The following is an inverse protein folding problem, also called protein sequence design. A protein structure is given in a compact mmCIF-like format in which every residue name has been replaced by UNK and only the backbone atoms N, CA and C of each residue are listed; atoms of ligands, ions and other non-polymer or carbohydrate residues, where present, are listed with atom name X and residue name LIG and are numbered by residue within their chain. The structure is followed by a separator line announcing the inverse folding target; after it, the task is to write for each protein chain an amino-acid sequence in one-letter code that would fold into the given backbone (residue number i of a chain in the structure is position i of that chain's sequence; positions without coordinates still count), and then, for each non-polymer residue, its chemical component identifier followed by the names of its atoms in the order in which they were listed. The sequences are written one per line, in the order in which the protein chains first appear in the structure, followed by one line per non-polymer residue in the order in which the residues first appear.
data_IF_191890536376
#
_entry.id   IF_191890536376
#
_cell.length_a   1.000
_cell.length_b   1.000
_cell.length_c   1.000
_cell.angle_alpha   90.00
_cell.angle_beta   90.00
_cell.angle_gamma   90.00
#
_symmetry.space_group_name_H-M   'P 1'
#
loop_
_entity.id
_entity.type
_entity.pdbx_description
1 polymer ?
#
# COMPACT_ATOMS: atom_id res chain seq x y z
N UNK A 1 24.63 -7.38 -10.74
CA UNK A 1 23.12 -8.88 -10.69
C UNK A 1 22.39 -7.27 -11.37
N UNK A 2 21.58 -8.15 -12.60
CA UNK A 2 20.44 -6.90 -12.82
C UNK A 2 19.25 -6.07 -11.54
N UNK A 3 19.15 -5.14 -11.52
CA UNK A 3 18.27 -4.63 -10.71
C UNK A 3 16.86 -4.15 -11.36
N UNK A 4 15.37 -4.30 -10.29
CA UNK A 4 14.30 -4.27 -11.36
C UNK A 4 14.29 -3.21 -12.24
N UNK A 5 14.81 -1.96 -11.66
CA UNK A 5 14.76 -0.79 -12.49
C UNK A 5 15.34 -0.82 -13.86
N UNK A 6 16.55 -1.66 -13.82
CA UNK A 6 17.18 -1.79 -15.36
C UNK A 6 16.61 -2.71 -15.86
N UNK A 7 15.80 -3.65 -15.57
CA UNK A 7 14.50 -4.53 -16.58
C UNK A 7 13.75 -3.58 -16.98
N UNK A 8 13.06 -2.26 -16.44
CA UNK A 8 11.65 -2.13 -16.65
C UNK A 8 11.96 -0.66 -17.83
N UNK A 9 13.49 -0.56 -17.39
CA UNK A 9 13.89 0.63 -18.51
C UNK A 9 13.97 -0.10 -19.53
N UNK A 10 14.22 -1.29 -19.95
CA UNK A 10 14.18 -1.46 -21.24
C UNK A 10 12.74 -1.86 -22.06
N UNK A 11 11.70 -1.35 -20.98
CA UNK A 11 10.82 -1.43 -21.48
C UNK A 11 10.17 0.00 -22.74
N UNK A 12 11.05 1.01 -22.03
CA UNK A 12 10.57 2.19 -22.50
C UNK A 12 11.87 2.79 -24.04
N UNK A 13 11.28 3.66 -24.47
CA UNK A 13 12.06 4.27 -25.65
C UNK A 13 13.25 5.05 -24.99
N UNK A 14 12.50 5.88 -23.92
CA UNK A 14 13.61 6.93 -23.14
C UNK A 14 13.45 6.70 -21.53
N UNK A 15 14.39 7.06 -20.63
CA UNK A 15 14.58 7.26 -19.58
C UNK A 15 15.37 8.64 -19.43
N UNK A 16 15.48 8.90 -18.08
CA UNK A 16 16.35 10.30 -17.70
C UNK A 16 16.61 9.67 -16.17
N UNK A 17 17.99 10.48 -16.04
CA UNK A 17 18.26 9.83 -15.08
C UNK A 17 17.93 11.47 -13.86
N UNK A 18 17.66 10.86 -12.66
CA UNK A 18 17.66 12.03 -11.35
C UNK A 18 19.03 12.69 -10.93
N UNK A 19 19.29 13.57 -10.99
CA UNK A 19 20.20 14.31 -9.71
C UNK A 19 20.89 12.90 -8.60
N UNK A 20 20.04 11.77 -8.22
CA UNK A 20 20.53 11.22 -7.75
C UNK A 20 20.75 9.78 -8.60
N UNK A 21 20.96 9.54 -9.00
CA UNK A 21 21.04 8.56 -10.42
C UNK A 21 19.98 7.57 -10.59
N UNK A 22 18.67 7.33 -9.43
CA UNK A 22 17.74 6.51 -9.97
C UNK A 22 17.10 7.40 -11.33
N UNK A 23 16.87 6.07 -12.40
CA UNK A 23 15.97 5.74 -13.08
C UNK A 23 14.38 6.36 -13.12
N UNK A 24 14.56 7.57 -13.92
CA UNK A 24 12.74 7.99 -13.90
C UNK A 24 12.09 8.21 -15.21
N UNK A 25 10.56 7.89 -15.28
CA UNK A 25 9.92 8.08 -17.11
C UNK A 25 9.98 9.54 -17.28
N UNK A 26 10.35 10.68 -17.00
CA UNK A 26 10.57 11.79 -17.26
C UNK A 26 11.67 12.84 -17.05
N UNK A 27 11.43 13.77 -17.23
CA UNK A 27 12.91 14.60 -17.07
C UNK A 27 12.68 15.15 -15.63
N UNK A 28 13.20 15.48 -14.73
CA UNK A 28 13.17 15.87 -13.08
C UNK A 28 12.72 17.07 -13.12
N UNK A 29 12.90 18.03 -14.25
CA UNK A 29 12.81 19.42 -14.21
C UNK A 29 11.11 19.59 -14.88
N UNK A 30 10.29 18.75 -15.63
CA UNK A 30 9.49 18.62 -15.85
C UNK A 30 8.11 19.12 -14.80
N UNK A 31 7.74 20.17 -15.43
CA UNK A 31 6.46 20.57 -14.46
C UNK A 31 5.83 19.28 -14.18
N UNK A 32 5.59 19.35 -12.86
CA UNK A 32 4.72 18.34 -11.93
C UNK A 32 3.25 18.15 -12.41
N UNK A 33 2.92 19.37 -12.66
CA UNK A 33 1.29 19.67 -12.99
C UNK A 33 1.49 18.68 -14.13
N UNK A 34 2.01 18.36 -15.21
CA UNK A 34 2.14 17.75 -16.23
C UNK A 34 2.15 16.21 -16.30
N UNK A 35 2.44 15.26 -15.01
CA UNK A 35 2.69 14.32 -15.07
C UNK A 35 1.36 13.23 -15.31
N UNK A 36 0.16 13.58 -14.79
CA UNK A 36 -0.72 13.11 -14.90
C UNK A 36 -1.30 12.30 -16.33
N UNK A 37 -0.63 13.81 -16.95
CA UNK A 37 -1.01 13.78 -18.80
C UNK A 37 0.13 13.30 -18.92
N UNK A 38 1.08 13.27 -19.19
CA UNK A 38 2.34 12.27 -19.58
C UNK A 38 2.30 10.78 -19.03
N UNK A 39 1.80 10.19 -18.11
CA UNK A 39 1.34 9.22 -17.90
C UNK A 39 0.24 8.54 -18.12
N UNK A 40 -0.71 9.22 -18.42
CA UNK A 40 -2.23 8.80 -19.40
C UNK A 40 -1.62 8.80 -20.96
N UNK A 41 -0.53 9.37 -21.49
CA UNK A 41 -0.05 8.92 -23.19
C UNK A 41 1.29 7.84 -22.72
N UNK A 42 1.75 7.67 -22.36
CA UNK A 42 2.75 7.23 -22.03
C UNK A 42 2.29 5.67 -21.73
N UNK A 43 0.77 5.40 -20.70
CA UNK A 43 0.40 4.20 -20.95
C UNK A 43 -1.14 4.13 -20.97
N UNK A 44 -1.26 4.43 -22.58
CA UNK A 44 -2.48 4.73 -23.13
C UNK A 44 -3.63 4.95 -22.48
N UNK A 45 -3.79 5.82 -21.46
CA UNK A 45 -5.50 5.74 -20.99
C UNK A 45 -6.17 6.08 -21.70
N UNK A 46 -7.29 5.45 -21.51
CA UNK A 46 -8.34 5.96 -22.91
C UNK A 46 -8.63 7.30 -22.80
N UNK A 47 -9.32 8.05 -23.94
CA UNK A 47 -9.57 9.36 -23.89
C UNK A 47 -10.54 9.71 -22.86
N UNK A 48 -11.32 8.70 -22.83
CA UNK A 48 -13.14 9.01 -21.90
C UNK A 48 -12.63 8.64 -20.60
N UNK A 49 -11.61 7.93 -20.39
CA UNK A 49 -11.25 7.67 -18.55
C UNK A 49 -10.19 8.67 -18.55
N UNK A 50 -9.74 9.46 -19.19
CA UNK A 50 -8.79 10.39 -18.99
C UNK A 50 -8.92 11.40 -17.49
N UNK A 51 -9.68 11.90 -17.80
CA UNK A 51 -10.25 12.70 -16.66
C UNK A 51 -10.17 12.23 -15.43
N UNK A 52 -10.96 10.98 -15.00
CA UNK A 52 -11.03 10.17 -13.98
C UNK A 52 -9.39 9.97 -13.54
N UNK A 53 -8.96 9.40 -14.43
CA UNK A 53 -7.15 9.33 -14.31
C UNK A 53 -6.31 11.06 -13.64
N UNK A 54 -6.72 11.71 -14.67
CA UNK A 54 -6.56 12.97 -13.77
C UNK A 54 -6.78 12.91 -12.36
N UNK A 55 -8.28 13.00 -11.63
CA UNK A 55 -8.36 13.46 -10.53
C UNK A 55 -7.93 12.32 -9.53
N UNK A 56 -7.82 10.59 -9.94
CA UNK A 56 -7.33 9.86 -9.37
C UNK A 56 -5.59 9.68 -8.96
N UNK A 57 -5.23 10.37 -9.94
CA UNK A 57 -3.89 10.79 -9.78
C UNK A 57 -3.46 11.94 -8.65
N UNK A 58 -3.98 12.99 -9.05
CA UNK A 58 -4.31 13.84 -8.10
C UNK A 58 -4.20 13.13 -6.19
N UNK A 59 -5.69 12.88 -5.96
CA UNK A 59 -5.73 11.99 -4.85
C UNK A 59 -4.50 11.14 -4.38
N UNK A 60 -4.41 10.17 -5.39
CA UNK A 60 -2.78 9.05 -5.03
C UNK A 60 -1.74 9.96 -4.64
N UNK A 61 -1.33 10.99 -5.53
CA UNK A 61 0.17 11.26 -5.87
C UNK A 61 0.55 12.84 -4.90
N UNK A 62 -0.48 13.46 -4.81
CA UNK A 62 -0.66 15.10 -4.00
C UNK A 62 -0.93 15.06 -2.70
N UNK A 63 -0.66 13.91 -1.92
CA UNK A 63 -1.26 13.07 -0.55
C UNK A 63 -0.99 14.13 0.60
N UNK A 64 -0.59 13.33 1.90
CA UNK A 64 0.97 13.72 2.86
C UNK A 64 1.69 13.85 2.43
N UNK A 65 3.02 13.22 1.63
CA UNK A 65 4.10 12.78 1.51
C UNK A 65 4.49 13.73 0.37
N UNK A 66 5.83 13.36 -0.38
CA UNK A 66 6.39 13.28 -1.40
C UNK A 66 5.99 12.55 -2.54
N UNK A 67 4.92 12.13 -2.59
CA UNK A 67 4.34 10.60 -3.17
C UNK A 67 4.63 11.76 -5.00
N UNK A 68 4.43 12.58 -4.87
CA UNK A 68 4.34 13.43 -6.33
C UNK A 68 5.77 13.54 -6.93
N UNK A 69 6.95 13.77 -6.14
CA UNK A 69 8.30 13.50 -6.64
C UNK A 69 8.64 12.18 -6.88
N UNK A 70 8.45 10.96 -6.06
CA UNK A 70 8.83 9.93 -5.95
C UNK A 70 7.93 8.90 -7.40
N UNK A 71 6.73 9.04 -7.76
CA UNK A 71 5.96 8.40 -8.56
C UNK A 71 6.67 8.84 -10.25
N UNK A 72 7.54 9.69 -10.17
CA UNK A 72 8.25 9.86 -11.56
C UNK A 72 9.24 8.60 -11.60
N UNK A 73 9.41 8.04 -10.61
CA UNK A 73 10.23 6.92 -10.50
C UNK A 73 9.70 5.56 -11.47
N UNK A 74 10.38 5.09 -11.69
CA UNK A 74 10.57 3.26 -12.41
C UNK A 74 10.14 2.36 -11.45
N UNK A 75 10.35 2.26 -10.10
CA UNK A 75 10.06 1.67 -9.46
C UNK A 75 9.02 2.36 -8.28
N UNK A 76 7.92 3.09 -8.76
CA UNK A 76 7.42 3.82 -7.70
C UNK A 76 5.98 2.35 -7.49
N UNK A 77 5.68 2.43 -6.53
CA UNK A 77 4.53 1.76 -5.84
C UNK A 77 3.37 1.95 -5.86
N UNK A 78 3.35 3.77 -5.80
CA UNK A 78 2.22 4.42 -6.08
C UNK A 78 1.38 4.58 -7.46
N UNK A 79 2.33 4.33 -8.58
CA UNK A 79 2.03 4.93 -10.08
C UNK A 79 1.58 3.10 -10.03
N UNK A 80 1.97 2.25 -9.81
CA UNK A 80 2.01 0.71 -10.15
C UNK A 80 0.22 0.57 -9.96
N UNK A 81 0.07 1.14 -8.55
CA UNK A 81 -1.34 0.86 -7.93
C UNK A 81 -2.26 1.92 -8.62
N UNK A 82 -2.33 2.84 -8.89
CA UNK A 82 -2.83 4.05 -9.16
C UNK A 82 -3.44 3.23 -10.85
N UNK A 83 -2.51 2.88 -11.40
CA UNK A 83 -2.55 2.34 -12.81
C UNK A 83 -3.06 0.96 -12.79
N UNK A 84 -3.19 -0.18 -11.60
CA UNK A 84 -3.69 -1.04 -11.53
C UNK A 84 -5.33 -0.69 -11.41
N UNK A 85 -5.67 -0.06 -10.24
CA UNK A 85 -7.23 0.52 -9.96
C UNK A 85 -7.75 1.27 -10.20
N UNK A 86 -7.30 2.52 -10.60
CA UNK A 86 -7.74 4.03 -11.14
C UNK A 86 -9.04 3.28 -11.90
N UNK A 87 -9.08 2.23 -13.18
CA UNK A 87 -10.70 1.82 -13.36
C UNK A 87 -11.86 2.07 -12.87
N UNK A 88 -11.27 1.44 -11.04
CA UNK A 88 -12.79 1.43 -10.53
C UNK A 88 -12.59 2.64 -9.65
N UNK A 89 -12.01 3.92 -9.64
CA UNK A 89 -11.95 4.80 -9.06
C UNK A 89 -13.21 5.78 -9.12
N UNK A 90 -14.10 6.28 -8.55
CA UNK A 90 -15.26 6.41 -8.71
C UNK A 90 -16.62 5.85 -9.37
N UNK A 91 -16.43 4.37 -9.32
CA UNK A 91 -16.91 3.83 -10.03
C UNK A 91 -18.42 3.69 -9.46
N UNK A 92 -19.49 4.21 -10.14
CA UNK A 92 -20.96 3.31 -9.45
C UNK A 92 -21.46 2.35 -10.32
N UNK A 93 -21.28 1.91 -11.46
CA UNK A 93 -21.33 0.60 -11.98
C UNK A 93 -21.03 -0.55 -11.53
N UNK A 94 -21.66 -1.33 -10.83
CA UNK A 94 -21.14 -2.23 -10.60
C UNK A 94 -21.34 -3.67 -11.09
N UNK A 95 -21.60 -3.59 -12.34
CA UNK A 95 -20.68 -4.48 -13.15
C UNK A 95 -19.41 -4.67 -13.63
N UNK A 96 -18.87 -3.43 -13.48
CA UNK A 96 -17.63 -3.28 -13.80
C UNK A 96 -16.96 -3.55 -11.91
N UNK A 97 -16.13 -4.88 -12.24
CA UNK A 97 -15.75 -5.44 -10.82
C UNK A 97 -14.84 -5.84 -10.99
N UNK A 98 -13.08 -6.00 -10.19
CA UNK A 98 -12.46 -7.01 -9.99
C UNK A 98 -12.60 -7.68 -8.87
N UNK A 99 -12.04 -9.51 -9.37
CA UNK A 99 -12.59 -9.92 -8.70
C UNK A 99 -10.75 -10.77 -7.69
N UNK A 100 -11.66 -10.67 -5.95
CA UNK A 100 -9.76 -11.11 -5.18
C UNK A 100 -10.70 -12.20 -4.81
N UNK A 101 -10.10 -13.35 -4.35
CA UNK A 101 -10.05 -14.46 -3.95
C UNK A 101 -11.93 -14.94 -3.94
N UNK A 102 -12.22 -14.63 -5.17
CA UNK A 102 -13.87 -15.29 -5.48
C UNK A 102 -14.93 -13.58 -4.47
N UNK A 103 -14.19 -13.01 -4.08
CA UNK A 103 -15.13 -11.67 -3.86
C UNK A 103 -14.86 -10.52 -4.74
N UNK A 104 -15.96 -9.85 -5.19
CA UNK A 104 -16.27 -8.57 -6.21
C UNK A 104 -16.19 -7.40 -5.81
N UNK A 105 -15.17 -6.87 -6.29
CA UNK A 105 -15.00 -5.44 -5.50
C UNK A 105 -15.26 -4.09 -7.03
N UNK A 106 -16.36 -3.51 -6.86
CA UNK A 106 -16.30 -2.50 -8.12
C UNK A 106 -16.16 -1.26 -8.40
N UNK A 107 -15.53 -0.64 -6.86
CA UNK A 107 -15.21 0.88 -6.37
C UNK A 107 -13.78 0.66 -5.63
N UNK A 108 -12.90 2.09 -5.79
CA UNK A 108 -11.90 2.07 -5.30
C UNK A 108 -11.62 3.75 -4.53
N UNK A 109 -11.18 3.72 -3.68
CA UNK A 109 -10.37 4.56 -3.17
C UNK A 109 -8.77 4.32 -2.38
N UNK A 110 -8.45 5.52 -3.59
CA UNK A 110 -7.01 5.46 -3.43
C UNK A 110 -6.52 6.76 -1.46
N UNK A 111 -4.96 6.30 -1.08
CA UNK A 111 -4.38 7.64 -0.18
C UNK A 111 -5.91 7.52 1.17
N UNK A 112 -6.71 6.43 1.47
CA UNK A 112 -7.53 6.98 2.36
C UNK A 112 -7.02 6.86 3.91
N UNK A 113 -7.27 7.55 4.34
CA UNK A 113 -6.90 8.05 5.81
C UNK A 113 -7.46 7.87 6.62
N UNK A 114 -6.96 7.31 7.92
CA UNK A 114 -7.60 6.71 8.91
C UNK A 114 -6.69 7.12 10.21
N UNK A 115 -7.49 7.36 11.05
CA UNK A 115 -6.87 7.93 12.34
C UNK A 115 -6.01 7.33 13.10
N UNK A 116 -4.84 7.62 13.36
CA UNK A 116 -3.50 6.93 14.29
C UNK A 116 -3.01 7.72 15.06
N UNK A 117 -1.83 8.00 15.56
CA UNK A 117 -0.64 8.92 16.82
C UNK A 117 -0.58 10.19 16.25
N UNK A 118 -1.20 11.51 16.24
CA UNK A 118 -1.07 12.37 15.79
C UNK A 118 -1.23 12.70 13.99
N UNK A 119 -0.80 12.51 13.38
CA UNK A 119 -1.17 12.23 11.87
C UNK A 119 -1.63 10.84 11.26
N UNK A 120 -2.61 11.08 10.25
CA UNK A 120 -3.54 9.75 9.86
C UNK A 120 -2.43 8.73 9.54
N UNK A 121 -2.72 7.60 8.99
CA UNK A 121 -1.99 6.72 8.25
C UNK A 121 -2.99 6.19 7.07
N UNK A 122 -2.21 6.69 6.22
CA UNK A 122 -2.75 6.55 4.69
C UNK A 122 -2.69 5.04 3.93
N UNK A 123 -3.71 4.43 3.46
CA UNK A 123 -3.45 3.39 2.76
C UNK A 123 -3.74 3.24 1.65
N UNK A 124 -2.94 3.09 0.88
CA UNK A 124 -2.65 2.92 -0.77
C UNK A 124 -3.89 3.03 -1.05
N UNK A 125 -4.83 1.75 -1.24
CA UNK A 125 -5.90 1.14 -1.74
C UNK A 125 -6.76 0.71 -0.86
N UNK A 126 -8.34 1.02 -0.81
CA UNK A 126 -9.30 0.62 -0.56
C UNK A 126 -10.46 0.21 -1.63
N UNK A 127 -10.96 -0.98 -1.42
CA UNK A 127 -11.81 -1.41 -2.74
C UNK A 127 -13.19 -2.00 -1.97
N UNK A 128 -14.64 -1.33 -2.58
CA UNK A 128 -15.31 -2.28 -1.79
C UNK A 128 -16.13 -2.57 -2.77
N UNK A 129 -16.61 -3.94 -2.20
CA UNK A 129 -17.60 -5.16 -2.26
C UNK A 129 -18.50 -4.74 -2.97
N UNK A 130 -18.77 -5.63 -4.42
CA UNK A 130 -20.18 -5.02 -4.53
C UNK A 130 -21.39 -5.13 -3.74
N UNK A 131 -21.57 -5.79 -2.74
CA UNK A 131 -22.86 -5.75 -1.92
C UNK A 131 -22.35 -4.82 -0.74
N UNK A 132 -21.42 -4.13 -1.02
CA UNK A 132 -20.62 -2.65 0.27
C UNK A 132 -21.29 -2.73 1.51
N UNK A 133 -20.65 -4.73 2.10
CA UNK A 133 -20.40 -4.84 2.89
C UNK A 133 -19.45 -5.13 3.36
N UNK A 134 -18.41 -5.31 2.03
CA UNK A 134 -17.01 -5.49 2.66
C UNK A 134 -15.49 -4.27 2.41
N UNK A 135 -14.94 -4.02 3.06
CA UNK A 135 -13.96 -3.12 2.49
C UNK A 135 -12.54 -3.81 2.71
N UNK A 136 -11.91 -4.41 1.20
CA UNK A 136 -10.76 -4.35 1.06
C UNK A 136 -9.25 -3.27 1.24
N UNK A 137 -8.56 -3.03 1.96
CA UNK A 137 -7.53 -2.30 2.63
C UNK A 137 -6.14 -2.97 1.92
N UNK A 138 -5.12 -2.69 1.03
CA UNK A 138 -4.07 -2.80 0.46
C UNK A 138 -3.37 -1.94 0.59
N UNK A 139 -2.15 -2.21 1.26
CA UNK A 139 -0.75 -1.97 1.25
C UNK A 139 -0.04 -1.97 0.07
N UNK A 140 0.50 -1.42 -1.50
CA UNK A 140 1.16 -1.80 -1.96
C UNK A 140 2.61 -1.52 -2.09
N UNK A 141 3.25 -2.62 -2.18
CA UNK A 141 4.70 -2.16 -2.70
C UNK A 141 5.75 -3.42 -3.85
N UNK A 142 6.18 -2.03 -4.52
CA UNK A 142 6.66 -2.36 -5.64
C UNK A 142 8.39 -3.25 -5.74
N UNK A 143 9.14 -2.32 -4.63
CA UNK A 143 10.53 -2.53 -4.44
C UNK A 143 10.82 -2.39 -3.06
N UNK A 144 10.29 -1.82 -2.55
CA UNK A 144 10.55 -1.06 -1.25
C UNK A 144 11.59 -2.10 -0.32
N UNK A 145 10.66 -3.86 -0.58
CA UNK A 145 11.72 -4.64 0.43
C UNK A 145 13.02 -5.03 -0.27
N UNK A 146 13.77 -4.55 -1.28
CA UNK A 146 14.78 -4.59 -1.86
C UNK A 146 15.75 -3.51 -1.33
N UNK A 147 14.98 -2.02 -1.34
CA UNK A 147 15.71 -0.56 -1.25
C UNK A 147 15.96 -0.02 -0.16
N UNK A 148 14.57 -0.36 0.65
CA UNK A 148 14.22 -0.18 2.44
C UNK A 148 14.71 -0.94 3.31
N UNK A 149 15.82 -1.64 3.03
CA UNK A 149 16.48 -2.31 4.01
C UNK A 149 16.88 -1.75 4.91
N UNK A 150 17.14 -2.39 6.34
CA UNK A 150 17.87 -1.76 7.28
C UNK A 150 17.61 -2.96 8.56
N UNK A 151 19.07 -2.77 9.47
CA UNK A 151 19.35 -3.45 10.62
C UNK A 151 18.05 -3.23 11.65
N UNK A 152 17.99 -2.14 11.62
CA UNK A 152 16.39 -1.63 12.96
C UNK A 152 15.66 -0.71 12.64
N UNK A 153 14.65 -0.42 12.93
CA UNK A 153 13.89 0.94 12.81
C UNK A 153 13.43 1.25 14.20
N UNK A 154 13.34 2.81 14.51
CA UNK A 154 12.75 3.47 15.39
C UNK A 154 11.50 3.15 15.37
N UNK A 155 10.84 3.20 16.21
CA UNK A 155 9.35 3.55 16.12
C UNK A 155 8.88 4.56 17.25
N UNK A 156 7.86 5.43 17.07
CA UNK A 156 7.14 7.16 17.65
C UNK A 156 6.94 6.34 18.78
N UNK A 157 8.07 6.91 19.73
CA UNK A 157 7.90 7.39 21.31
C UNK A 157 6.21 6.73 21.82
N UNK A 158 5.63 7.47 21.05
CA UNK A 158 3.84 7.13 21.16
C UNK A 158 3.52 6.28 21.96
N UNK A 159 4.03 5.23 20.47
CA UNK A 159 3.40 3.78 20.73
C UNK A 159 4.35 2.82 21.25
N UNK A 160 5.12 3.36 22.26
CA UNK A 160 5.87 2.05 23.28
C UNK A 160 5.26 1.45 24.09
N UNK A 161 3.65 1.87 24.42
CA UNK A 161 2.96 1.06 25.55
C UNK A 161 2.52 0.05 24.67
N UNK A 162 2.29 0.17 23.19
CA UNK A 162 1.65 -1.25 22.64
C UNK A 162 2.52 -1.80 22.12
N UNK A 163 3.36 -1.74 22.03
CA UNK A 163 4.50 -2.90 21.80
C UNK A 163 5.35 -3.87 22.75
N UNK A 164 5.21 -2.85 24.07
CA UNK A 164 5.77 -3.43 25.05
C UNK A 164 5.30 -4.25 26.09
N UNK A 165 6.13 -4.89 27.01
CA UNK A 165 4.71 -6.15 28.06
C UNK A 165 4.76 -7.35 27.95
N UNK A 166 4.18 -8.02 28.47
CA UNK A 166 3.63 -9.64 28.41
C UNK A 166 2.56 -9.79 27.30
N UNK A 167 2.24 -8.65 26.99
CA UNK A 167 0.80 -8.40 26.43
C UNK A 167 0.82 -7.71 25.09
N UNK A 168 2.37 -7.28 24.90
CA UNK A 168 2.43 -6.39 24.13
C UNK A 168 2.75 -7.15 22.77
N UNK A 169 2.54 -6.35 21.30
CA UNK A 169 2.58 -6.65 19.70
C UNK A 169 4.32 -7.46 19.67
N UNK A 170 5.32 -6.85 20.60
CA UNK A 170 6.58 -7.58 20.49
C UNK A 170 6.04 -9.08 21.16
N UNK A 171 5.90 -9.57 22.20
CA UNK A 171 5.93 -10.64 23.05
C UNK A 171 4.83 -11.76 22.10
N UNK A 172 3.81 -10.96 21.81
CA UNK A 172 2.38 -11.49 20.80
C UNK A 172 2.59 -11.92 19.32
N UNK A 173 3.87 -11.17 18.94
CA UNK A 173 3.51 -11.51 17.33
C UNK A 173 4.76 -11.54 16.74
N UNK A 174 6.11 -10.92 17.17
CA UNK A 174 7.18 -10.31 16.73
C UNK A 174 8.24 -11.18 17.33
N UNK A 175 8.89 -11.63 18.18
CA UNK A 175 9.74 -12.21 19.11
C UNK A 175 10.15 -13.06 18.65
N UNK A 176 10.17 -14.26 17.59
CA UNK A 176 10.24 -15.57 17.34
C UNK A 176 11.18 -14.19 15.79
N UNK A 177 10.69 -13.18 15.14
CA UNK A 177 11.37 -12.76 13.91
C UNK A 177 12.08 -11.70 13.57
N UNK A 178 11.63 -10.79 15.29
CA UNK A 178 12.27 -9.80 15.49
C UNK A 178 12.91 -9.66 16.72
N UNK A 179 13.95 -8.54 17.02
CA UNK A 179 14.03 -8.08 18.42
C UNK A 179 13.80 -7.12 18.56
N UNK A 180 13.17 -6.39 19.52
CA UNK A 180 13.23 -5.22 20.75
C UNK A 180 14.00 -4.88 21.46
N UNK A 181 14.54 -3.43 21.28
CA UNK A 181 15.35 -2.75 22.71
C UNK A 181 14.41 -1.41 22.87
N UNK A 182 14.26 -0.36 23.76
CA UNK A 182 14.21 0.48 24.14
C UNK A 182 15.21 1.39 24.29
N UNK A 183 15.77 2.36 23.81
CA UNK A 183 16.46 3.73 23.91
C UNK A 183 16.09 4.77 24.12
N UNK A 184 16.55 5.47 25.23
CA UNK A 184 16.11 6.83 25.66
C UNK A 184 14.52 6.92 25.71
N UNK A 185 13.81 5.79 25.64
CA UNK A 185 11.92 5.89 25.36
C UNK A 185 11.82 5.76 24.41
N UNK A 186 12.60 5.31 23.40
CA UNK A 186 12.12 5.01 21.75
C UNK A 186 12.40 3.43 21.29
N UNK A 187 11.45 2.94 21.31
CA UNK A 187 11.09 1.60 20.79
C UNK A 187 11.80 1.35 19.58
N UNK A 188 13.05 0.25 19.51
CA UNK A 188 13.49 -0.09 18.51
C UNK A 188 13.15 -1.12 18.06
N UNK A 189 12.56 -1.87 16.88
CA UNK A 189 12.76 -3.15 16.41
C UNK A 189 14.56 -3.56 15.22
N UNK A 190 14.67 -4.41 15.80
CA UNK A 190 15.87 -4.95 14.98
C UNK A 190 15.71 -6.52 14.30
N UNK A 191 16.28 -6.63 13.11
CA UNK A 191 16.80 -8.21 12.98
C UNK A 191 17.47 -8.84 14.34
N UNK A 192 16.54 -10.15 14.03
CA UNK A 192 17.46 -11.09 15.18
C UNK A 192 19.08 -11.49 15.37
N UNK A 193 20.00 -11.15 14.40
CA UNK A 193 20.85 -10.91 14.36
C UNK A 193 21.53 -9.73 14.36
N UNK A 194 21.13 -8.85 14.17
CA UNK A 194 21.54 -7.12 14.64
C UNK A 194 22.14 -6.85 13.08
N UNK A 195 22.23 -8.05 12.14
CA UNK A 195 22.86 -7.79 11.37
C UNK A 195 22.63 -7.99 9.48
N UNK A 196 21.27 -8.86 9.79
CA UNK A 196 20.97 -9.24 8.31
C UNK A 196 19.94 -7.55 8.06
N UNK A 197 19.87 -6.95 7.11
CA UNK A 197 18.74 -5.98 6.58
C UNK A 197 17.44 -6.62 5.66
N UNK A 198 16.39 -6.11 6.52
CA UNK A 198 15.04 -6.89 6.15
C UNK A 198 14.51 -5.20 6.28
N UNK A 199 13.10 -5.69 5.71
CA UNK A 199 12.67 -4.53 5.91
C UNK A 199 11.07 -4.37 6.59
N UNK A 200 11.70 -3.78 7.61
CA UNK A 200 10.75 -3.85 9.03
C UNK A 200 9.67 -2.80 8.92
N UNK A 201 10.40 -1.93 8.25
CA UNK A 201 9.22 -0.62 7.72
C UNK A 201 7.72 -1.47 7.21
N UNK A 202 7.77 -2.19 6.86
CA UNK A 202 6.49 -2.77 6.02
C UNK A 202 5.28 -3.19 6.98
N UNK A 203 6.23 -3.51 8.14
CA UNK A 203 5.70 -4.26 9.28
C UNK A 203 5.07 -3.25 10.40
N UNK A 204 5.63 -2.04 10.32
CA UNK A 204 5.36 -1.03 11.13
C UNK A 204 4.27 -0.39 10.21
N UNK A 205 4.07 -0.28 9.17
CA UNK A 205 2.90 0.30 7.95
C UNK A 205 2.08 -0.54 8.57
N UNK A 206 2.33 -2.01 8.35
CA UNK A 206 0.94 -3.00 8.54
C UNK A 206 0.15 -2.33 9.75
N UNK A 207 1.00 -2.57 11.19
CA UNK A 207 0.09 -2.27 12.16
C UNK A 207 -0.06 -0.42 12.49
N UNK A 208 0.61 0.08 11.91
CA UNK A 208 -0.20 1.32 11.78
C UNK A 208 -1.85 1.47 10.87
N UNK A 209 -2.00 0.65 9.95
CA UNK A 209 -2.96 0.95 8.79
C UNK A 209 -3.98 0.28 10.05
N UNK A 210 -3.51 -0.89 10.77
CA UNK A 210 -4.80 -1.63 11.74
C UNK A 210 -5.26 -0.73 12.61
N UNK A 211 -4.32 0.14 12.90
CA UNK A 211 -4.53 1.11 14.51
C UNK A 211 -5.51 2.26 13.73
N UNK A 212 -5.33 2.73 12.61
CA UNK A 212 -6.64 3.22 11.49
C UNK A 212 -7.96 2.51 11.63
N UNK A 213 -7.72 0.97 10.62
CA UNK A 213 -9.07 0.47 10.89
C UNK A 213 -9.40 0.22 11.87
N UNK A 214 -9.24 0.87 13.01
CA UNK A 214 -9.87 0.48 14.72
C UNK A 214 -10.35 2.02 14.53
N UNK A 215 -9.85 2.73 15.18
CA UNK A 215 -10.06 3.87 15.51
C UNK A 215 -11.25 4.66 14.17
N UNK A 216 -10.92 4.01 13.19
CA UNK A 216 -11.57 4.77 11.92
C UNK A 216 -10.92 6.01 10.78
N UNK A 217 -11.86 6.61 10.18
CA UNK A 217 -11.77 7.82 8.79
C UNK A 217 -11.38 8.83 9.47
N UNK A 218 -10.32 9.76 9.18
CA UNK A 218 -10.01 11.09 9.44
C UNK A 218 -9.73 11.75 8.63
N UNK A 219 -10.48 12.99 8.43
CA UNK A 219 -10.74 13.93 7.50
C UNK A 219 -8.94 14.65 8.01
N UNK A 220 -8.38 14.74 7.15
CA UNK A 220 -6.98 15.53 7.54
C UNK A 220 -6.60 16.64 6.04
N UNK A 221 -6.43 17.57 6.19
CA UNK A 221 -6.62 18.63 5.41
C UNK A 221 -4.87 18.93 4.33
N UNK A 222 -3.68 18.15 4.65
CA UNK A 222 -2.96 18.62 3.77
C UNK A 222 -2.79 17.78 2.76
N UNK A 223 -2.41 18.60 1.71
CA UNK A 223 -2.50 17.83 0.44
C UNK A 223 -3.61 17.81 -0.34
N UNK A 224 -4.31 17.66 -1.88
CA UNK A 224 -5.23 17.33 -2.18
C UNK A 224 -6.12 16.42 -1.73
N UNK A 225 -7.01 16.56 -0.83
CA UNK A 225 -7.83 15.73 -0.24
C UNK A 225 -9.23 16.36 -0.33
N UNK A 226 -10.17 15.93 -0.96
CA UNK A 226 -11.22 16.95 -0.92
C UNK A 226 -12.40 16.10 -0.21
N UNK A 227 -13.18 17.36 0.37
CA UNK A 227 -13.94 16.77 1.98
C UNK A 227 -14.80 15.69 0.93
N UNK A 228 -15.56 16.50 -0.09
CA UNK A 228 -16.32 15.12 -0.67
C UNK A 228 -15.68 13.46 -0.98
N UNK A 229 -14.86 13.62 -1.36
CA UNK A 229 -14.28 12.21 -1.39
C UNK A 229 -14.20 11.67 0.00
N UNK A 230 -13.47 12.63 0.84
CA UNK A 230 -13.56 12.21 2.35
C UNK A 230 -15.11 11.24 2.61
N UNK A 231 -16.28 12.31 2.50
CA UNK A 231 -17.69 11.97 3.13
C UNK A 231 -17.86 10.53 2.32
N UNK A 232 -17.53 10.63 1.04
CA UNK A 232 -17.80 9.42 0.22
C UNK A 232 -16.77 8.35 1.21
N UNK A 233 -15.58 8.13 1.00
CA UNK A 233 -15.39 7.22 1.75
C UNK A 233 -15.86 6.43 3.68
N UNK A 234 -15.82 7.78 4.14
CA UNK A 234 -16.78 7.79 5.35
C UNK A 234 -18.14 7.05 5.40
N UNK A 235 -18.56 7.49 4.54
CA UNK A 235 -19.74 6.72 4.40
C UNK A 235 -19.94 4.80 3.38
N UNK A 236 -19.17 4.72 3.10
CA UNK A 236 -19.06 3.14 2.62
C UNK A 236 -18.37 2.47 4.28
N UNK A 237 -17.27 3.34 4.78
CA UNK A 237 -16.67 2.69 5.90
C UNK A 237 -17.47 2.39 7.05
N UNK A 238 -18.21 3.40 7.64
CA UNK A 238 -19.60 3.20 8.37
C UNK A 238 -20.74 2.51 8.21
N UNK A 239 -20.51 1.78 7.20
CA UNK A 239 -21.60 0.76 6.74
C UNK A 239 -21.41 -0.68 6.64
N UNK A 240 -19.82 -0.51 6.44
CA UNK A 240 -19.29 -1.83 6.28
C UNK A 240 -19.09 -3.07 7.25
N UNK A 241 -19.34 -4.48 7.06
CA UNK A 241 -20.15 -5.27 8.37
C UNK A 241 -18.42 -5.53 8.11
N UNK A 242 -17.13 -5.68 7.35
CA UNK A 242 -15.98 -6.06 7.49
C UNK A 242 -14.53 -5.31 6.76
N UNK A 243 -13.92 -4.77 7.36
CA UNK A 243 -13.06 -4.35 7.01
C UNK A 243 -11.49 -5.26 6.63
N UNK A 244 -11.01 -5.89 5.87
CA UNK A 244 -10.10 -6.68 5.36
C UNK A 244 -8.60 -5.73 4.90
N UNK A 245 -7.62 -6.46 5.66
CA UNK A 245 -6.51 -5.30 5.58
C UNK A 245 -5.40 -6.84 4.63
N UNK A 246 -4.70 -5.80 4.12
CA UNK A 246 -3.92 -6.88 3.59
C UNK A 246 -2.50 -6.10 2.39
N UNK A 247 -1.53 -6.38 2.04
CA UNK A 247 -0.72 -6.46 1.08
C UNK A 247 -0.21 -6.97 -0.14
N UNK A 248 -0.23 -5.90 -1.16
CA UNK A 248 -0.01 -6.54 -2.45
C UNK A 248 1.05 -5.96 -3.35
N UNK A 249 1.96 -7.09 -3.54
CA UNK A 249 3.73 -6.82 -3.56
C UNK A 249 3.46 -7.24 -5.34
N UNK A 250 4.56 -6.80 -5.70
CA UNK A 250 5.10 -6.91 -6.91
C UNK A 250 6.10 -8.15 -7.16
N UNK A 251 5.58 -9.34 -7.97
CA UNK A 251 6.20 -10.24 -7.82
C UNK A 251 7.15 -10.15 -9.63
N UNK A 252 8.31 -10.21 -9.38
CA UNK A 252 9.47 -9.67 -10.17
C UNK A 252 9.70 -11.10 -10.97
N UNK A 253 9.51 -12.47 -10.81
CA UNK A 253 9.95 -13.32 -11.25
C UNK A 253 9.76 -13.21 -12.77
N UNK A 254 8.77 -12.33 -13.45
CA UNK A 254 8.89 -12.83 -14.92
C UNK A 254 10.63 -11.91 -15.72
N UNK A 255 11.14 -10.60 -14.53
CA UNK A 255 12.32 -10.54 -15.05
C UNK A 255 13.64 -11.43 -14.17
N UNK A 256 14.67 -11.11 -14.61
CA UNK A 256 15.68 -11.82 -14.58
C UNK A 256 16.46 -11.06 -13.54
N UNK A 257 15.84 -11.03 -12.17
CA UNK A 257 16.22 -10.46 -11.34
C UNK A 257 16.29 -11.21 -9.99
N UNK A 258 17.27 -10.61 -9.18
CA UNK A 258 16.97 -11.23 -7.83
C UNK A 258 15.47 -11.27 -7.23
N UNK A 259 15.05 -12.17 -6.79
CA UNK A 259 14.05 -12.25 -5.83
C UNK A 259 13.97 -12.69 -4.47
N UNK A 260 15.22 -12.77 -4.33
CA UNK A 260 15.41 -13.36 -2.13
C UNK A 260 15.11 -12.22 -1.74
N UNK A 261 14.86 -10.82 -1.83
CA UNK A 261 14.38 -9.37 -1.06
C UNK A 261 13.00 -9.73 -0.70
N UNK A 262 12.40 -10.38 -2.31
CA UNK A 262 10.79 -10.29 -2.03
C UNK A 262 10.43 -11.41 -1.42
N UNK A 263 11.45 -12.55 -0.74
CA UNK A 263 10.91 -13.76 -0.62
C UNK A 263 11.54 -13.65 1.42
N UNK A 264 11.98 -12.87 1.34
CA UNK A 264 12.30 -13.01 2.41
C UNK A 264 11.36 -11.71 3.86
N UNK A 265 10.75 -10.86 2.91
CA UNK A 265 9.80 -9.94 2.94
C UNK A 265 8.24 -10.40 3.14
N UNK A 266 8.24 -11.32 2.01
CA UNK A 266 7.28 -12.63 2.18
C UNK A 266 6.83 -13.24 3.15
N UNK A 267 8.11 -13.68 3.78
CA UNK A 267 7.77 -14.88 4.61
C UNK A 267 8.18 -14.04 5.87
N UNK A 268 8.84 -12.91 6.17
CA UNK A 268 8.72 -11.94 7.30
C UNK A 268 7.05 -11.62 7.21
N UNK A 269 6.44 -10.94 6.55
CA UNK A 269 4.91 -10.44 6.26
C UNK A 269 4.22 -11.47 6.70
N UNK A 270 4.06 -12.92 6.42
CA UNK A 270 3.35 -13.95 6.49
C UNK A 270 3.34 -14.40 7.97
N UNK A 271 4.83 -14.47 8.39
CA UNK A 271 4.96 -14.62 9.75
C UNK A 271 4.86 -14.27 11.01
N UNK A 272 4.50 -12.72 10.28
CA UNK A 272 4.35 -11.92 11.56
C UNK A 272 2.74 -11.21 11.48
N UNK A 273 2.12 -10.65 10.59
CA UNK A 273 0.94 -10.04 10.33
C UNK A 273 -0.16 -11.26 9.58
N UNK A 274 0.14 -12.05 8.72
CA UNK A 274 -1.15 -12.76 8.63
C UNK A 274 -0.77 -14.07 9.47
N UNK A 275 -0.35 -14.71 10.41
CA UNK A 275 -0.05 -15.46 11.23
C UNK A 275 -0.76 -15.30 12.52
N UNK A 276 0.40 -14.11 12.78
CA UNK A 276 -0.72 -13.79 14.44
C UNK A 276 -1.64 -12.14 14.16
N UNK A 277 -2.10 -12.01 12.54
CA UNK A 277 -2.94 -11.20 12.42
C UNK A 277 -3.94 -10.45 13.56
N UNK A 278 -4.67 -11.83 14.38
CA UNK A 278 -6.03 -11.59 15.19
C UNK A 278 -5.74 -10.93 15.84
N UNK A 279 -4.33 -11.83 16.76
CA UNK A 279 -3.54 -11.13 17.98
C UNK A 279 -3.20 -9.78 17.89
N UNK A 280 -2.65 -9.50 16.88
CA UNK A 280 -2.35 -8.09 16.56
C UNK A 280 -3.45 -6.59 16.96
N UNK A 281 -4.61 -7.07 15.80
CA UNK A 281 -5.83 -6.54 16.27
C UNK A 281 -6.56 -7.01 17.42
N UNK A 282 -6.65 -7.73 18.47
CA UNK A 282 -7.18 -7.85 19.74
C UNK A 282 -6.36 -7.08 20.48
N UNK A 283 -4.40 -6.98 20.81
CA UNK A 283 -3.76 -6.43 21.23
C UNK A 283 -4.01 -4.56 20.62
N UNK A 284 -3.97 -4.36 19.50
CA UNK A 284 -4.01 -2.72 19.60
C UNK A 284 -5.91 -2.45 20.10
N UNK A 285 -6.71 -3.36 19.58
CA UNK A 285 -8.12 -2.66 20.55
C UNK A 285 -7.86 -2.64 22.17
N UNK A 286 -7.75 -3.56 22.39
CA UNK A 286 -7.17 -3.29 24.09
C UNK A 286 -6.26 -2.46 24.66
N UNK A 287 -4.93 -1.97 23.66
CA UNK A 287 -4.17 -0.69 23.98
C UNK A 287 -5.46 0.85 24.01
N UNK A 288 -5.99 0.69 22.73
CA UNK A 288 -6.89 1.96 22.11
C UNK A 288 -7.57 2.42 23.39
N UNK A 289 -8.17 1.29 24.22
CA UNK A 289 -9.39 1.81 25.50
C UNK A 289 -10.07 2.05 24.92
N UNK A 290 -10.79 2.13 23.79
CA UNK A 290 -11.94 2.94 22.96
C UNK A 290 -12.87 1.57 22.61
N UNK A 291 -14.18 2.36 23.01
CA UNK A 291 -15.22 1.76 21.98
C UNK A 291 -15.36 2.55 20.59
N UNK A 292 -14.66 2.03 19.99
CA UNK A 292 -14.42 2.28 18.29
C UNK A 292 -16.14 2.41 18.02
N UNK A 293 -16.45 3.96 17.38
CA UNK A 293 -17.99 3.72 16.64
C UNK A 293 -18.56 3.11 16.24
N UNK A 294 -17.50 2.68 15.48
CA UNK A 294 -17.43 1.27 13.77
C UNK A 294 -17.50 0.25 14.56
N UNK A 295 -18.87 -0.90 14.42
CA UNK A 295 -18.95 -2.24 15.14
C UNK A 295 -18.70 -3.23 14.05
N UNK A 296 -16.77 -2.86 13.61
CA UNK A 296 -16.60 -3.42 12.12
C UNK A 296 -15.90 -4.68 12.30
N UNK A 297 -16.16 -6.29 12.12
CA UNK A 297 -15.24 -7.04 12.31
C UNK A 297 -13.92 -6.61 11.11
N UNK A 298 -12.75 -7.17 11.81
CA UNK A 298 -11.12 -7.16 11.24
C UNK A 298 -10.55 -8.48 10.50
N UNK A 299 -10.07 -8.55 9.97
CA UNK A 299 -9.74 -9.85 9.01
C UNK A 299 -8.65 -9.04 8.17
N UNK A 300 -7.56 -9.83 8.62
CA UNK A 300 -6.05 -9.97 7.86
C UNK A 300 -6.48 -10.95 6.38
N UNK A 301 -5.91 -10.45 5.40
CA UNK A 301 -5.70 -11.96 4.36
C UNK A 301 -4.67 -12.86 4.57
N UNK A 302 -5.49 -13.84 4.15
CA UNK A 302 -4.77 -15.25 4.32
C UNK A 302 -3.60 -15.27 3.42
N UNK A 303 -3.61 -14.81 2.70
CA UNK A 303 -2.84 -14.44 1.89
C UNK A 303 -1.79 -13.44 0.87
N UNK A 304 -0.52 -13.21 1.14
CA UNK A 304 -0.09 -12.05 0.41
C UNK A 304 -0.62 -12.16 -1.03
N UNK A 305 -1.30 -11.21 -1.59
CA UNK A 305 -1.72 -10.67 -2.83
C UNK A 305 -0.34 -10.24 -3.57
N UNK A 306 -0.09 -10.62 -4.76
CA UNK A 306 0.62 -10.11 -6.12
C UNK A 306 -0.54 -9.27 -7.06
N UNK A 307 0.19 -8.72 -7.80
CA UNK A 307 0.22 -8.13 -9.20
C UNK A 307 -0.40 -9.07 -10.03
N UNK A 308 0.82 -9.72 -10.18
CA UNK A 308 1.09 -10.97 -11.34
C UNK A 308 -0.43 -11.94 -11.10
N UNK A 309 -0.47 -12.39 -10.06
CA UNK A 309 -2.00 -13.51 -9.53
C UNK A 309 -2.97 -12.40 -9.60
N UNK A 310 -2.96 -11.12 -9.27
CA UNK A 310 -4.44 -10.28 -9.54
C UNK A 310 -4.77 -10.46 -10.45
N UNK A 311 -3.76 -9.97 -11.56
CA UNK A 311 -3.68 -9.93 -12.92
C UNK A 311 -3.63 -11.11 -13.80
N UNK A 312 -3.66 -12.60 -13.48
CA UNK A 312 -3.85 -13.57 -13.96
C UNK A 312 -4.98 -14.08 -14.44
N UNK A 313 -6.14 -13.41 -13.38
CA UNK A 313 -7.86 -13.14 -14.08
C UNK A 313 -7.79 -12.35 -15.25
N UNK A 314 -8.43 -13.38 -16.32
CA UNK A 314 -8.86 -12.57 -17.65
C UNK A 314 -9.78 -11.51 -17.35
N UNK A 315 -11.06 -11.32 -16.14
CA UNK A 315 -11.80 -10.23 -15.60
C UNK A 315 -10.64 -9.04 -15.24
N UNK A 316 -10.17 -9.30 -14.44
CA UNK A 316 -9.41 -7.88 -13.99
C UNK A 316 -7.98 -7.76 -15.29
N UNK A 317 -7.88 -8.59 -15.74
CA UNK A 317 -7.23 -8.10 -17.06
C UNK A 317 -7.52 -7.53 -18.19
N UNK A 318 -9.17 -7.41 -18.11
CA UNK A 318 -9.37 -6.58 -19.32
C UNK A 318 -9.90 -5.50 -18.56
N UNK A 319 -9.62 -5.08 -17.67
CA UNK A 319 -9.99 -3.24 -16.95
C UNK A 319 -8.83 -2.46 -17.46
N UNK A 320 -7.65 -3.36 -17.63
CA UNK A 320 -6.13 -2.80 -17.67
C UNK A 320 -5.60 -2.47 -18.97
N UNK A 321 -5.07 -1.28 -19.00
CA UNK A 321 -4.18 -0.75 -20.59
C UNK A 321 -3.57 -1.86 -21.10
N UNK A 322 -3.08 -2.30 -22.08
CA UNK A 322 -2.03 -3.11 -22.38
C UNK A 322 -0.76 -3.11 -22.61
N UNK A 323 -0.97 -1.40 -22.51
CA UNK A 323 0.50 -0.57 -22.57
C UNK A 323 1.10 -0.97 -20.96
N UNK A 324 0.13 -0.92 -19.91
CA UNK A 324 0.57 -1.10 -18.68
C UNK A 324 0.91 -2.64 -18.54
N UNK A 325 -0.13 -3.57 -18.64
CA UNK A 325 0.44 -5.09 -19.17
C UNK A 325 1.74 -5.84 -19.56
N UNK A 326 2.22 -5.00 -20.95
CA UNK A 326 3.03 -5.02 -21.41
C UNK A 326 4.84 -4.74 -20.42
N UNK A 327 4.50 -3.28 -20.08
CA UNK A 327 5.62 -2.71 -19.46
C UNK A 327 5.96 -3.76 -17.88
N UNK A 328 4.89 -3.66 -17.28
CA UNK A 328 4.88 -4.87 -15.95
C UNK A 328 5.64 -6.42 -16.15
N UNK A 329 5.12 -6.65 -17.45
CA UNK A 329 4.73 -8.24 -17.50
C UNK A 329 4.17 -9.35 -17.01
N UNK A 330 2.97 -8.45 -16.73
CA UNK A 330 1.72 -9.27 -16.37
C UNK A 330 0.94 -10.09 -17.00
#
# INVERSE_FOLDING_TARGET
MTTLADELKKGLEKTYPSTSGKPLFFDENLDKALYAREFANLFSIPENDRDLFYEAFKVAMEGQGDELSDVNSLISSALLSLLTFYPLFGNTDKSKYLTINGEQYYRCFFEVRNRVINRPSSVDVALISVDEKKILFLESKLSEYANGVGTSLELGKSYKSLYEGENGLYSLALCDYLNMEVENGTPILKSLDGKEKIYIEGIKQSISHLIGLIRGPQFYKQGYYPEDYYKEYEKFYSKAEVLEYGTILFEAAAFDVNTQEFKAYSELYSKTIIEHGKEIVDCIKSWDNGESEYKTHIEILDKILTYQGLLSDENNRRLIAESVLKYYKF
#
